data_IF_379966902739
#
_entry.id   IF_379966902739
#
_cell.length_a   1.000
_cell.length_b   1.000
_cell.length_c   1.000
_cell.angle_alpha   90.00
_cell.angle_beta   90.00
_cell.angle_gamma   90.00
#
_symmetry.space_group_name_H-M   'P 1'
#
loop_
_entity.id
_entity.type
_entity.pdbx_description
1 polymer ?
#
# COMPACT_ATOMS: atom_id res chain seq x y z
N UNK A 1 -17.77 23.03 -6.65
CA UNK A 1 -16.66 23.01 -5.59
C UNK A 1 -15.81 22.35 -5.60
N UNK A 2 -14.40 23.37 -5.48
CA UNK A 2 -13.45 22.10 -5.29
C UNK A 2 -12.96 21.56 -4.52
N UNK A 3 -13.37 20.71 -3.57
CA UNK A 3 -12.99 19.74 -2.77
C UNK A 3 -11.35 19.61 -2.74
N UNK A 4 -10.75 20.65 -1.33
CA UNK A 4 -9.20 20.58 -1.47
C UNK A 4 -9.20 20.20 -0.06
N UNK A 5 -8.32 18.97 0.08
CA UNK A 5 -7.80 18.77 1.22
C UNK A 5 -5.85 18.84 1.61
N UNK A 6 -5.64 19.67 2.40
CA UNK A 6 -4.11 19.93 2.12
C UNK A 6 -3.46 19.47 3.07
N UNK A 7 -2.07 19.20 2.94
CA UNK A 7 -1.19 18.42 3.31
C UNK A 7 -0.42 19.38 4.28
N UNK A 8 -0.50 18.93 5.99
CA UNK A 8 1.05 20.15 6.56
C UNK A 8 2.15 19.82 5.83
N UNK A 9 3.11 21.12 6.20
CA UNK A 9 4.12 21.27 6.20
C UNK A 9 5.34 20.22 5.86
N UNK A 10 5.87 19.70 5.24
CA UNK A 10 7.06 18.63 5.68
C UNK A 10 8.01 18.61 6.28
N UNK A 11 8.47 18.76 7.54
CA UNK A 11 9.44 19.29 8.69
C UNK A 11 10.69 18.33 8.11
N UNK A 12 10.39 17.29 7.55
CA UNK A 12 11.77 16.00 7.46
C UNK A 12 12.46 16.99 6.07
N UNK A 13 13.79 16.88 6.28
CA UNK A 13 14.74 17.05 5.38
C UNK A 13 15.43 16.24 4.92
N UNK A 14 15.32 15.95 3.68
CA UNK A 14 16.66 15.29 2.82
C UNK A 14 17.11 15.67 1.93
N UNK A 15 18.50 15.41 1.98
CA UNK A 15 19.08 16.61 0.41
C UNK A 15 19.41 15.39 -0.53
N UNK A 16 19.72 15.97 -1.71
CA UNK A 16 20.47 14.88 -2.86
C UNK A 16 20.98 14.38 -2.55
N UNK A 17 21.77 14.32 -1.69
CA UNK A 17 23.09 13.31 -1.81
C UNK A 17 22.43 12.32 -0.73
N UNK A 18 21.67 12.20 0.32
CA UNK A 18 21.06 11.41 1.08
C UNK A 18 20.01 10.40 0.01
N UNK A 19 19.25 10.90 -1.24
CA UNK A 19 18.41 10.11 -1.96
C UNK A 19 19.39 9.56 -3.35
N UNK A 20 20.63 9.96 -3.59
CA UNK A 20 21.88 9.13 -4.34
C UNK A 20 22.43 7.47 -3.16
N UNK A 21 22.77 8.17 -1.98
CA UNK A 21 22.62 7.17 -1.31
C UNK A 21 21.38 5.86 -1.23
N UNK A 22 20.63 6.67 -0.87
CA UNK A 22 19.00 5.67 -1.11
C UNK A 22 18.74 5.10 -2.34
N UNK A 23 19.03 5.45 -3.81
CA UNK A 23 19.32 5.01 -5.14
C UNK A 23 20.23 3.75 -4.92
N UNK A 24 21.19 4.17 -4.67
CA UNK A 24 22.46 2.74 -4.27
C UNK A 24 22.43 1.63 -3.02
N UNK A 25 21.44 2.22 -2.25
CA UNK A 25 21.00 0.77 -1.39
C UNK A 25 20.57 0.51 -1.74
N UNK A 26 19.46 0.72 -2.63
CA UNK A 26 17.90 0.02 -2.92
C UNK A 26 18.48 -0.72 -4.47
N UNK A 27 19.08 -0.60 -5.02
CA UNK A 27 20.39 -0.87 -6.25
C UNK A 27 20.93 -1.96 -5.77
N UNK A 28 21.93 -1.72 -4.83
CA UNK A 28 22.26 -2.98 -4.47
C UNK A 28 21.90 -4.14 -3.10
N UNK A 29 20.59 -3.84 -2.91
CA UNK A 29 19.51 -4.83 -1.90
C UNK A 29 19.32 -5.41 -3.48
N UNK A 30 18.70 -4.91 -4.37
CA UNK A 30 18.10 -5.64 -5.38
C UNK A 30 19.67 -6.39 -6.18
N UNK A 31 20.50 -6.22 -6.40
CA UNK A 31 21.66 -6.96 -6.66
C UNK A 31 21.94 -8.48 -5.93
N UNK A 32 22.10 -7.94 -4.47
CA UNK A 32 22.35 -9.55 -3.61
C UNK A 32 21.28 -9.86 -3.90
N UNK A 33 20.09 -10.31 -4.33
CA UNK A 33 18.65 -11.11 -4.86
C UNK A 33 19.46 -12.69 -5.41
N UNK A 34 20.14 -11.84 -6.50
CA UNK A 34 21.15 -12.84 -7.48
C UNK A 34 21.71 -14.07 -6.60
N UNK A 35 22.06 -13.98 -5.53
CA UNK A 35 22.54 -14.99 -4.58
C UNK A 35 22.04 -15.45 -3.11
N UNK A 36 20.84 -15.17 -3.68
CA UNK A 36 19.40 -15.97 -2.85
C UNK A 36 18.64 -14.98 -2.04
N UNK A 37 17.51 -15.08 -2.04
CA UNK A 37 16.30 -14.80 -1.66
C UNK A 37 16.38 -14.61 0.27
N UNK A 38 16.95 -15.32 1.15
CA UNK A 38 17.59 -15.52 2.34
C UNK A 38 17.10 -14.17 3.56
N UNK A 39 17.35 -13.16 2.90
CA UNK A 39 17.31 -11.96 3.98
C UNK A 39 16.57 -10.80 3.03
N UNK A 40 15.81 -11.37 2.31
CA UNK A 40 14.93 -10.57 1.10
C UNK A 40 13.40 -9.44 2.40
N UNK A 41 12.85 -10.62 3.23
CA UNK A 41 11.98 -9.45 4.02
C UNK A 41 12.37 -8.41 5.01
N UNK A 42 13.81 -9.33 5.11
CA UNK A 42 14.19 -8.08 6.39
C UNK A 42 14.68 -6.39 5.33
N UNK A 43 14.37 -6.38 4.23
CA UNK A 43 14.64 -5.04 3.23
C UNK A 43 13.82 -4.65 2.69
N UNK A 44 12.55 -4.89 2.81
CA UNK A 44 10.93 -4.87 2.22
C UNK A 44 10.84 -3.42 2.58
N UNK A 45 10.85 -3.27 4.33
CA UNK A 45 10.47 -1.89 5.01
C UNK A 45 11.23 -1.30 4.74
N UNK A 46 12.50 -1.25 4.68
CA UNK A 46 13.02 -0.18 4.44
C UNK A 46 13.83 0.62 2.70
N UNK A 47 13.63 -0.55 1.95
CA UNK A 47 13.06 -0.29 0.67
C UNK A 47 12.00 0.73 0.99
N UNK A 48 10.53 0.47 1.11
CA UNK A 48 9.58 0.79 1.38
C UNK A 48 9.62 2.93 1.83
N UNK A 49 10.94 2.91 2.71
CA UNK A 49 10.95 4.39 3.68
C UNK A 49 11.76 4.76 3.11
N UNK A 50 12.59 3.83 2.06
CA UNK A 50 13.39 4.95 1.30
C UNK A 50 12.87 5.28 -0.10
N UNK A 51 11.84 4.66 -0.62
CA UNK A 51 10.63 5.43 -1.30
C UNK A 51 9.81 6.48 -1.22
N UNK A 52 9.78 6.99 0.22
CA UNK A 52 9.03 7.82 0.73
C UNK A 52 10.04 8.88 0.79
N UNK A 53 11.50 8.56 1.14
CA UNK A 53 11.97 9.84 1.48
C UNK A 53 12.49 10.35 -0.02
N UNK A 54 11.99 9.79 -1.31
CA UNK A 54 12.18 10.47 -2.55
C UNK A 54 10.82 11.55 -2.57
N UNK A 55 9.97 10.62 -2.12
CA UNK A 55 8.52 11.69 -1.97
C UNK A 55 8.69 13.23 -1.41
N UNK A 56 9.25 13.03 0.01
CA UNK A 56 9.78 14.13 0.42
C UNK A 56 10.53 15.22 -0.38
N UNK A 57 11.33 14.90 -0.85
CA UNK A 57 12.20 16.09 -1.91
C UNK A 57 10.75 15.97 -3.01
N UNK A 58 10.50 15.28 -3.88
CA UNK A 58 9.55 15.23 -4.82
C UNK A 58 8.12 14.76 -4.99
N UNK A 59 7.64 15.66 -4.45
CA UNK A 59 6.26 15.26 -3.90
C UNK A 59 5.14 14.79 -5.03
N UNK A 60 5.24 15.52 -6.05
CA UNK A 60 5.01 15.07 -7.38
C UNK A 60 5.26 14.26 -8.01
N UNK A 61 6.01 13.37 -8.10
CA UNK A 61 6.83 11.88 -8.58
C UNK A 61 6.77 12.97 -10.27
N UNK A 62 7.50 14.31 -10.09
CA UNK A 62 7.87 14.77 -11.77
C UNK A 62 9.41 14.42 -11.73
N UNK A 63 9.94 13.69 -11.38
CA UNK A 63 10.88 13.38 -11.43
C UNK A 63 11.30 11.23 -11.70
N UNK A 64 11.95 11.13 -13.00
CA UNK A 64 11.67 9.76 -13.08
C UNK A 64 12.22 8.87 -12.11
N UNK A 65 13.26 9.32 -11.53
CA UNK A 65 14.17 8.60 -10.63
C UNK A 65 13.29 8.27 -9.12
N UNK A 66 12.06 9.26 -8.63
CA UNK A 66 11.51 8.95 -7.47
C UNK A 66 9.75 8.03 -8.36
N UNK A 67 9.84 7.77 -9.27
CA UNK A 67 9.11 6.51 -9.64
C UNK A 67 9.73 5.56 -9.57
N UNK A 68 11.04 5.38 -10.20
CA UNK A 68 11.59 4.06 -10.40
C UNK A 68 11.78 3.56 -8.48
N UNK A 69 12.07 4.53 -7.87
CA UNK A 69 12.27 3.96 -6.61
C UNK A 69 10.50 3.35 -6.18
N UNK A 70 9.64 4.13 -6.48
CA UNK A 70 8.18 3.69 -6.15
C UNK A 70 7.97 2.48 -6.52
N UNK A 71 8.44 2.18 -8.07
CA UNK A 71 8.36 1.10 -8.59
C UNK A 71 9.12 -0.68 -7.77
N UNK A 72 10.25 0.27 -7.59
CA UNK A 72 11.16 -0.91 -6.89
C UNK A 72 10.48 -1.47 -5.54
N UNK A 73 9.86 -0.25 -5.28
CA UNK A 73 9.33 -1.06 -3.63
C UNK A 73 8.31 -1.93 -3.91
N UNK A 74 7.59 -1.92 -4.72
CA UNK A 74 6.64 -2.39 -5.05
C UNK A 74 6.85 -4.23 -5.49
N UNK A 75 7.90 -4.05 -6.23
CA UNK A 75 8.35 -5.26 -7.01
C UNK A 75 8.44 -5.83 -6.06
N UNK A 76 9.82 -5.69 -5.00
CA UNK A 76 10.46 -6.32 -3.57
C UNK A 76 9.05 -6.59 -2.85
N UNK A 77 8.05 -5.91 -2.61
CA UNK A 77 6.70 -6.44 -2.06
C UNK A 77 6.26 -7.57 -2.73
N UNK A 78 6.07 -7.75 -3.62
CA UNK A 78 5.67 -8.24 -4.86
C UNK A 78 6.72 -10.11 -5.01
N UNK A 79 7.72 -9.51 -5.16
CA UNK A 79 9.37 -10.62 -4.76
C UNK A 79 8.29 -11.44 -3.74
N UNK A 80 8.72 -10.89 -2.78
CA UNK A 80 8.06 -11.50 -1.12
C UNK A 80 6.89 -12.00 -1.19
N UNK A 81 5.89 -12.00 -1.74
CA UNK A 81 4.66 -12.66 -1.49
C UNK A 81 4.73 -13.99 -2.70
N UNK A 82 5.11 -13.55 -3.35
CA UNK A 82 5.49 -14.61 -4.56
C UNK A 82 6.24 -15.54 -4.15
N UNK A 83 7.57 -15.35 -3.24
CA UNK A 83 8.64 -16.68 -3.06
C UNK A 83 8.20 -17.21 -1.90
N UNK A 84 6.99 -16.28 -0.52
CA UNK A 84 6.47 -16.99 0.12
C UNK A 84 5.22 -18.02 0.28
N UNK A 85 4.45 -18.11 -1.07
CA UNK A 85 3.75 -18.65 -1.64
C UNK A 85 3.79 -19.86 -2.21
N UNK A 86 4.98 -19.75 -2.79
CA UNK A 86 5.70 -20.40 -3.67
C UNK A 86 6.18 -21.58 -2.93
N UNK A 87 5.98 -23.02 -3.50
CA UNK A 87 6.15 -24.70 -3.57
C UNK A 87 7.85 -24.82 -2.11
N UNK A 88 7.94 -25.44 -1.46
CA UNK A 88 8.85 -25.21 -1.12
C UNK A 88 10.11 -26.14 -1.84
N UNK A 89 11.35 -25.46 -1.74
CA UNK A 89 12.47 -25.62 -2.39
C UNK A 89 11.92 -25.70 -3.93
N UNK A 90 11.13 -24.71 -4.26
CA UNK A 90 11.10 -24.20 -5.42
C UNK A 90 11.56 -23.40 -5.79
N UNK A 91 11.65 -22.59 -6.99
CA UNK A 91 12.06 -21.28 -7.93
C UNK A 91 11.11 -20.36 -8.52
N UNK A 92 10.93 -19.39 -8.15
CA UNK A 92 9.65 -18.28 -8.74
C UNK A 92 10.86 -17.24 -9.21
N UNK A 93 10.41 -16.75 -10.81
CA UNK A 93 10.84 -15.83 -11.72
C UNK A 93 10.59 -14.61 -11.11
N UNK A 94 11.00 -13.24 -10.61
CA UNK A 94 10.31 -12.13 -10.03
C UNK A 94 11.13 -11.28 -10.58
N UNK A 95 10.45 -10.16 -11.13
CA UNK A 95 11.26 -8.52 -11.53
C UNK A 95 11.37 -8.43 -10.84
N UNK A 96 12.78 -7.43 -10.55
CA UNK A 96 13.28 -6.52 -9.23
C UNK A 96 14.04 -5.94 -9.78
N UNK A 97 14.43 -4.75 -9.71
CA UNK A 97 15.04 -3.90 -10.18
C UNK A 97 15.40 -3.71 -11.71
N UNK A 98 14.27 -4.01 -12.85
CA UNK A 98 14.21 -4.14 -14.06
C UNK A 98 14.86 -5.09 -14.52
N UNK A 99 15.14 -6.17 -13.82
CA UNK A 99 15.81 -7.63 -13.83
C UNK A 99 15.03 -8.77 -13.51
N UNK A 100 14.82 -9.97 -14.23
CA UNK A 100 14.32 -11.01 -13.98
C UNK A 100 14.78 -11.76 -12.97
N UNK A 101 14.60 -12.31 -12.14
CA UNK A 101 15.61 -12.03 -10.92
C UNK A 101 15.13 -14.39 -10.35
N UNK A 102 15.75 -15.11 -10.59
CA UNK A 102 14.83 -16.38 -10.53
C UNK A 102 15.37 -16.53 -9.09
N UNK A 103 14.29 -16.47 -8.05
CA UNK A 103 14.42 -16.10 -6.38
C UNK A 103 14.28 -17.67 -5.85
N UNK A 104 14.44 -18.41 -4.83
CA UNK A 104 14.67 -19.49 -4.28
C UNK A 104 13.06 -19.34 -2.97
N UNK A 105 12.14 -20.51 -3.12
CA UNK A 105 10.94 -20.24 -2.31
C UNK A 105 11.40 -20.03 -0.77
N UNK A 106 10.88 -19.16 0.01
CA UNK A 106 11.33 -18.99 1.44
C UNK A 106 10.13 -19.11 2.46
N UNK A 107 10.57 -19.59 3.57
CA UNK A 107 9.49 -20.28 5.02
C UNK A 107 8.75 -18.95 5.37
N UNK A 108 7.69 -18.94 5.59
CA UNK A 108 6.41 -18.20 5.64
C UNK A 108 7.45 -17.69 7.08
N UNK A 109 7.37 -16.08 7.27
CA UNK A 109 7.95 -15.34 8.71
C UNK A 109 6.23 -14.21 8.75
N UNK A 110 7.12 -13.91 10.39
CA UNK A 110 5.81 -13.31 10.71
C UNK A 110 5.27 -11.76 9.95
N UNK A 111 6.61 -11.04 9.41
CA UNK A 111 6.14 -10.13 8.55
C UNK A 111 4.97 -10.37 7.00
N UNK A 112 4.78 -11.79 6.64
CA UNK A 112 3.51 -12.48 6.11
C UNK A 112 2.35 -12.11 6.53
N UNK A 113 2.01 -11.41 6.69
CA UNK A 113 0.37 -10.90 7.56
C UNK A 113 -0.10 -9.64 6.82
N UNK A 114 -1.30 -9.52 7.31
CA UNK A 114 -2.80 -8.79 6.83
C UNK A 114 -2.04 -7.82 6.69
N UNK A 115 -1.57 -6.78 7.33
CA UNK A 115 -0.84 -5.28 7.15
C UNK A 115 0.05 -5.36 6.09
N UNK A 116 0.64 -6.31 5.95
CA UNK A 116 1.75 -6.00 4.91
C UNK A 116 1.05 -6.66 3.34
N UNK A 117 0.16 -7.51 3.48
CA UNK A 117 -1.06 -7.90 2.01
C UNK A 117 -1.56 -6.85 1.98
N UNK A 118 -1.89 -5.93 2.86
CA UNK A 118 -2.99 -4.31 2.61
C UNK A 118 -2.06 -3.61 1.99
N UNK A 119 -0.95 -3.41 2.21
CA UNK A 119 0.19 -2.01 1.60
C UNK A 119 0.56 -2.89 0.65
N UNK A 120 0.57 -3.75 0.58
CA UNK A 120 1.27 -4.91 -1.26
C UNK A 120 0.25 -4.69 -2.34
N UNK A 121 -1.05 -4.88 -1.94
CA UNK A 121 -2.27 -4.52 -2.65
C UNK A 121 -2.38 -3.35 -3.12
N UNK A 122 -2.17 -2.40 -2.31
CA UNK A 122 -2.34 -0.79 -2.69
C UNK A 122 -1.23 0.05 -3.35
N UNK A 123 0.06 -0.84 -2.90
CA UNK A 123 1.29 -0.49 -3.80
C UNK A 123 0.82 -1.20 -5.11
N UNK A 124 0.44 -2.08 -5.68
CA UNK A 124 -0.18 -3.06 -6.46
C UNK A 124 -0.91 -2.22 -7.42
N UNK A 125 -1.97 -1.21 -6.95
CA UNK A 125 -2.86 -0.36 -7.18
C UNK A 125 -2.09 0.87 -7.84
N UNK A 126 -1.18 1.55 -6.85
CA UNK A 126 -0.62 2.94 -7.75
C UNK A 126 0.39 2.36 -8.72
N UNK A 127 0.88 1.27 -8.63
CA UNK A 127 1.78 1.05 -9.99
C UNK A 127 0.89 0.67 -11.17
N UNK A 128 -0.43 0.07 -10.80
CA UNK A 128 -1.37 -0.69 -12.10
C UNK A 128 -1.04 -1.88 -12.64
N UNK A 129 -0.01 -2.44 -11.65
CA UNK A 129 0.15 -4.13 -11.37
C UNK A 129 -0.92 -5.25 -10.86
N UNK A 130 -1.79 -5.15 -11.63
CA UNK A 130 -2.92 -5.92 -11.63
C UNK A 130 -3.06 -7.05 -11.77
N UNK A 131 -2.36 -8.02 -12.10
CA UNK A 131 -1.51 -9.11 -12.35
C UNK A 131 -1.33 -9.73 -11.10
N UNK A 132 -0.79 -8.56 -10.28
CA UNK A 132 -0.16 -8.57 -8.89
C UNK A 132 -1.49 -8.69 -7.98
N UNK A 133 -2.09 -7.54 -8.44
CA UNK A 133 -3.22 -7.23 -7.27
C UNK A 133 -4.19 -8.41 -7.50
N UNK A 134 -4.56 -9.16 -8.22
CA UNK A 134 -4.66 -10.71 -8.62
C UNK A 134 -4.42 -11.68 -8.43
N UNK A 135 -3.12 -11.89 -8.09
CA UNK A 135 -2.52 -12.64 -7.13
C UNK A 135 -2.31 -12.86 -5.64
N UNK A 136 -2.36 -11.61 -5.08
CA UNK A 136 -2.50 -11.16 -3.73
C UNK A 136 -3.79 -11.36 -3.28
N UNK A 137 -5.31 -11.11 -4.08
CA UNK A 137 -6.44 -11.76 -3.80
C UNK A 137 -6.51 -13.36 -3.74
N UNK A 138 -5.85 -14.02 -4.05
CA UNK A 138 -6.24 -15.47 -4.03
C UNK A 138 -4.62 -15.91 -2.78
N UNK A 139 -4.38 -15.06 -2.06
CA UNK A 139 -3.31 -15.67 -0.87
C UNK A 139 -4.49 -16.13 0.14
N UNK A 140 -4.67 -17.10 0.85
CA UNK A 140 -5.47 -17.00 2.04
C UNK A 140 -5.52 -16.35 3.16
N UNK A 141 -6.02 -16.07 3.44
CA UNK A 141 -6.75 -15.23 4.76
C UNK A 141 -5.73 -15.50 5.83
N UNK A 142 -6.21 -17.15 6.33
CA UNK A 142 -5.77 -18.20 7.30
C UNK A 142 -3.95 -18.36 7.09
N UNK A 143 -3.24 -18.12 5.90
CA UNK A 143 -2.19 -18.68 6.20
C UNK A 143 -1.62 -17.32 6.51
N UNK A 144 -2.13 -16.12 6.19
CA UNK A 144 -1.40 -14.31 6.58
C UNK A 144 -1.79 -14.69 8.00
N UNK A 145 -3.15 -15.08 9.01
CA UNK A 145 -2.65 -15.06 9.91
C UNK A 145 -1.94 -16.33 11.14
N UNK A 146 -1.88 -17.26 10.42
CA UNK A 146 -1.42 -18.40 10.91
C UNK A 146 0.75 -17.89 10.94
N UNK A 147 0.75 -17.04 9.46
CA UNK A 147 2.02 -16.21 9.57
C UNK A 147 2.45 -15.31 10.58
N UNK A 148 1.72 -14.54 10.47
CA UNK A 148 1.92 -13.10 11.08
C UNK A 148 1.36 -13.08 12.60
N UNK A 149 0.79 -14.19 13.05
CA UNK A 149 0.65 -14.80 14.68
C UNK A 149 1.78 -15.47 15.13
N UNK A 150 2.59 -16.00 14.51
CA UNK A 150 3.68 -17.19 14.58
C UNK A 150 4.62 -16.77 15.85
N UNK A 151 4.91 -15.38 16.04
CA UNK A 151 6.11 -15.30 17.16
C UNK A 151 4.95 -14.15 18.32
N UNK A 152 3.33 -14.59 18.75
CA UNK A 152 2.67 -14.66 19.61
C UNK A 152 1.68 -13.14 19.34
N UNK A 153 2.30 -12.38 18.50
CA UNK A 153 1.57 -11.16 17.82
C UNK A 153 0.16 -11.41 17.84
N UNK A 154 -0.54 -9.98 18.24
CA UNK A 154 -2.14 -10.57 17.99
C UNK A 154 -2.36 -9.32 16.74
N UNK A 155 -3.29 -9.38 15.19
CA UNK A 155 -3.69 -8.48 15.16
C UNK A 155 -4.87 -8.11 15.43
N UNK A 156 -5.39 -7.24 14.81
CA UNK A 156 -7.24 -6.95 15.38
C UNK A 156 -7.75 -7.52 14.38
N UNK A 157 -9.36 -8.45 14.77
CA UNK A 157 -10.09 -8.93 13.70
C UNK A 157 -10.24 -8.20 12.55
N UNK A 158 -10.63 -7.20 12.73
CA UNK A 158 -10.66 -6.13 12.06
C UNK A 158 -9.51 -6.01 10.47
N UNK A 159 -8.54 -6.15 10.89
CA UNK A 159 -7.65 -6.12 10.28
C UNK A 159 -7.53 -7.75 9.09
N UNK A 160 -7.90 -8.86 9.41
CA UNK A 160 -8.18 -10.13 8.54
C UNK A 160 -9.66 -9.75 7.71
N UNK A 161 -10.24 -9.44 8.33
CA UNK A 161 -11.58 -9.25 7.49
C UNK A 161 -11.98 -7.89 6.58
N UNK A 162 -10.71 -6.82 7.03
CA UNK A 162 -10.21 -6.14 5.67
C UNK A 162 -9.80 -6.48 4.63
N UNK A 163 -8.96 -7.71 5.02
CA UNK A 163 -7.86 -8.52 3.31
C UNK A 163 -9.48 -9.27 3.18
N UNK A 164 -9.93 -9.96 3.79
CA UNK A 164 -11.36 -10.52 2.51
C UNK A 164 -12.44 -9.38 2.16
N UNK A 165 -12.46 -8.55 2.82
CA UNK A 165 -13.16 -7.56 1.88
C UNK A 165 -11.93 -6.86 0.39
N UNK A 166 -11.19 -6.65 0.55
CA UNK A 166 -10.30 -6.15 -0.33
C UNK A 166 -10.21 -7.32 -1.97
N UNK A 167 -10.19 -8.56 -0.92
CA UNK A 167 -10.10 -9.34 -2.17
C UNK A 167 -11.13 -10.16 -2.60
N UNK A 168 -12.15 -10.14 -1.84
CA UNK A 168 -13.77 -9.92 -2.72
C UNK A 168 -14.14 -8.73 -3.84
N UNK A 169 -13.25 -7.82 -3.36
CA UNK A 169 -13.26 -6.61 -4.03
C UNK A 169 -12.55 -6.64 -5.65
N UNK A 170 -11.76 -7.26 -5.54
CA UNK A 170 -10.67 -7.54 -6.58
C UNK A 170 -11.22 -8.91 -7.33
N UNK A 171 -11.88 -9.73 -6.64
CA UNK A 171 -12.38 -10.35 -7.56
C UNK A 171 -13.70 -9.95 -8.26
N UNK A 172 -14.32 -8.95 -8.16
CA UNK A 172 -15.72 -8.77 -8.18
C UNK A 172 -16.60 -9.77 -7.37
N UNK A 173 -16.42 -10.35 -6.39
CA UNK A 173 -17.36 -10.56 -5.41
C UNK A 173 -18.26 -9.95 -5.20
N UNK A 174 -20.06 -10.58 -5.25
CA UNK A 174 -21.27 -9.52 -4.74
C UNK A 174 -20.87 -9.90 -3.23
N UNK A 175 -20.29 -10.73 -2.55
CA UNK A 175 -20.35 -10.65 -1.02
C UNK A 175 -19.64 -9.38 -0.64
N UNK A 176 -19.03 -8.72 -1.03
CA UNK A 176 -18.06 -7.68 -0.73
C UNK A 176 -18.71 -6.10 -0.20
N UNK A 177 -19.57 -6.21 -0.04
CA UNK A 177 -20.59 -5.20 0.59
C UNK A 177 -21.20 -5.44 2.10
N UNK A 178 -21.08 -7.13 1.98
CA UNK A 178 -21.44 -7.46 3.45
C UNK A 178 -20.52 -7.72 4.22
N UNK A 179 -18.98 -8.84 3.29
CA UNK A 179 -17.74 -8.30 4.20
C UNK A 179 -17.51 -7.31 4.64
N UNK A 180 -17.86 -5.75 3.98
CA UNK A 180 -17.41 -4.49 4.70
C UNK A 180 -18.25 -4.82 5.74
N UNK A 181 -19.42 -4.11 5.85
CA UNK A 181 -20.02 -4.42 7.14
C UNK A 181 -19.76 -5.33 8.25
N UNK A 182 -19.52 -6.65 8.11
CA UNK A 182 -18.89 -7.24 9.37
C UNK A 182 -17.25 -6.35 9.46
N UNK A 183 -16.59 -6.25 8.85
CA UNK A 183 -15.47 -5.35 9.06
C UNK A 183 -15.32 -4.14 9.63
N UNK A 184 -16.56 -3.53 9.74
CA UNK A 184 -16.89 -2.54 10.08
C UNK A 184 -17.24 -2.16 11.58
N UNK A 185 -18.14 -3.32 11.73
CA UNK A 185 -18.64 -3.60 12.96
C UNK A 185 -17.41 -4.19 13.89
N UNK A 186 -16.26 -4.73 13.15
CA UNK A 186 -15.00 -5.44 14.08
C UNK A 186 -14.42 -4.61 14.63
N UNK A 187 -14.09 -3.46 13.56
CA UNK A 187 -13.00 -2.27 13.43
C UNK A 187 -13.80 -0.82 14.73
N UNK A 188 -15.30 -1.44 15.08
CA UNK A 188 -15.68 -0.30 16.27
C UNK A 188 -14.70 0.24 16.82
N UNK A 189 -14.48 1.47 16.75
CA UNK A 189 -13.25 2.06 18.41
C UNK A 189 -14.01 1.96 19.50
N UNK A 190 -15.40 1.76 19.63
CA UNK A 190 -15.39 1.96 20.90
C UNK A 190 -15.95 0.29 21.38
N UNK A 191 -15.38 -0.83 20.45
CA UNK A 191 -15.10 -2.06 21.12
C UNK A 191 -13.59 -2.70 20.98
N UNK A 192 -12.88 -1.53 20.25
CA UNK A 192 -11.25 -1.89 20.00
C UNK A 192 -10.82 -2.10 21.39
N UNK A 193 -9.87 -3.20 21.62
CA UNK A 193 -9.42 -3.77 22.63
C UNK A 193 -7.69 -2.73 22.77
N UNK A 194 -7.38 -2.62 22.12
CA UNK A 194 -6.32 -1.59 21.54
C UNK A 194 -6.48 -0.77 20.34
N UNK A 195 -5.66 0.28 20.24
CA UNK A 195 -5.46 0.93 18.82
C UNK A 195 -6.43 1.64 18.30
N UNK A 196 -7.90 1.90 19.23
CA UNK A 196 -8.65 2.62 19.02
C UNK A 196 -8.89 4.11 18.31
N UNK A 197 -7.51 4.55 18.52
CA UNK A 197 -7.40 5.88 17.61
C UNK A 197 -6.97 5.76 16.27
N UNK A 198 -6.28 4.22 15.95
CA UNK A 198 -6.15 3.63 14.87
C UNK A 198 -7.67 3.43 13.87
N UNK A 199 -8.40 2.76 14.44
CA UNK A 199 -9.72 2.20 14.50
C UNK A 199 -10.01 3.40 13.32
N UNK A 200 -10.52 4.13 14.70
CA UNK A 200 -11.37 5.41 14.23
C UNK A 200 -10.83 6.67 13.31
N UNK A 201 -9.65 6.97 12.93
CA UNK A 201 -8.99 8.31 12.46
C UNK A 201 -8.37 7.12 11.16
N UNK A 202 -8.52 5.44 11.03
CA UNK A 202 -7.27 5.37 9.82
C UNK A 202 -8.49 4.62 8.89
N UNK A 203 -8.94 2.83 9.89
CA UNK A 203 -8.96 2.03 9.34
C UNK A 203 -11.08 1.89 9.13
N UNK A 204 -11.75 2.55 10.20
CA UNK A 204 -13.63 2.77 9.40
C UNK A 204 -13.23 4.24 8.43
N UNK A 205 -12.15 4.78 8.44
CA UNK A 205 -12.44 5.85 7.09
C UNK A 205 -12.24 5.21 5.72
N UNK A 206 -11.17 4.83 6.08
CA UNK A 206 -10.65 3.83 4.80
C UNK A 206 -11.68 3.13 4.05
N UNK A 207 -12.53 2.07 5.10
CA UNK A 207 -13.56 1.15 4.81
C UNK A 207 -14.50 1.82 4.32
N UNK A 208 -14.84 3.39 4.80
CA UNK A 208 -15.87 4.35 4.41
C UNK A 208 -15.77 4.74 2.37
N UNK A 209 -14.73 4.72 2.63
CA UNK A 209 -14.25 5.33 1.01
C UNK A 209 -14.35 3.80 -0.06
N UNK A 210 -13.72 2.59 0.24
CA UNK A 210 -13.91 1.15 -0.25
C UNK A 210 -15.47 0.99 -0.64
N UNK A 211 -16.13 1.52 0.45
CA UNK A 211 -18.29 1.19 0.41
C UNK A 211 -18.32 1.59 -0.40
N UNK A 212 -18.02 3.17 -0.87
CA UNK A 212 -18.56 3.89 -1.84
C UNK A 212 -17.89 3.33 -3.20
N UNK A 213 -16.94 2.88 -3.23
CA UNK A 213 -16.77 2.36 -4.87
C UNK A 213 -17.25 1.03 -5.09
N UNK A 214 -17.52 0.08 -3.89
CA UNK A 214 -18.80 -0.94 -4.44
C UNK A 214 -19.90 -0.59 -4.38
N UNK A 215 -20.10 0.42 -3.81
CA UNK A 215 -21.83 0.88 -4.05
C UNK A 215 -21.83 1.73 -5.80
N UNK A 216 -20.41 2.39 -6.27
CA UNK A 216 -20.59 2.95 -7.34
C UNK A 216 -21.01 4.39 -7.08
N UNK A 217 -21.48 4.68 -5.75
CA UNK A 217 -21.63 5.89 -5.38
C UNK A 217 -20.51 7.39 -5.25
N UNK A 218 -20.26 7.83 -6.52
CA UNK A 218 -19.82 8.69 -6.99
C UNK A 218 -19.25 10.33 -6.13
N UNK A 219 -20.82 10.95 -5.55
CA UNK A 219 -20.63 11.89 -4.33
C UNK A 219 -19.90 11.46 -3.33
N UNK A 220 -20.75 10.10 -2.58
CA UNK A 220 -20.49 9.79 -1.58
C UNK A 220 -18.91 9.54 -1.70
N UNK A 221 -18.41 9.20 -2.47
CA UNK A 221 -16.59 8.74 -2.75
C UNK A 221 -16.23 9.84 -2.64
N UNK A 222 -16.25 10.84 -3.29
CA UNK A 222 -15.40 12.13 -2.97
C UNK A 222 -15.52 12.72 -1.72
N UNK A 223 -17.01 12.57 -0.91
CA UNK A 223 -17.07 12.78 0.47
C UNK A 223 -16.50 12.25 1.27
N UNK A 224 -16.24 11.15 1.18
CA UNK A 224 -16.18 9.77 1.95
C UNK A 224 -14.70 9.91 1.62
N UNK A 225 -13.64 10.48 0.88
CA UNK A 225 -12.60 10.46 0.66
C UNK A 225 -11.71 11.51 1.65
N UNK A 226 -12.52 13.13 1.05
CA UNK A 226 -12.21 14.21 2.15
C UNK A 226 -12.29 13.65 3.52
N UNK A 227 -12.94 13.36 4.23
CA UNK A 227 -13.54 12.59 5.83
C UNK A 227 -11.86 11.67 5.96
N UNK A 228 -11.61 11.08 5.20
CA UNK A 228 -10.54 10.44 5.41
C UNK A 228 -9.28 10.39 5.39
N UNK A 229 -9.23 11.47 4.05
CA UNK A 229 -8.05 12.23 4.41
C UNK A 229 -7.74 13.48 5.26
N UNK A 230 -8.29 13.94 5.91
CA UNK A 230 -8.73 14.89 7.12
C UNK A 230 -8.54 13.90 8.24
N UNK A 231 -8.81 12.54 8.52
CA UNK A 231 -9.05 11.65 9.57
C UNK A 231 -6.79 11.54 9.38
N UNK A 232 -6.60 11.00 8.27
CA UNK A 232 -5.34 10.46 8.03
C UNK A 232 -4.39 11.84 8.60
N UNK A 233 -4.62 13.22 8.27
CA UNK A 233 -4.24 14.00 8.40
C UNK A 233 -4.11 14.31 10.24
N UNK A 234 -4.65 14.55 10.56
CA UNK A 234 -4.68 14.08 12.36
C UNK A 234 -3.69 13.04 13.03
N UNK A 235 -4.23 11.81 12.45
CA UNK A 235 -3.58 11.02 13.13
C UNK A 235 -2.37 10.75 12.80
N UNK A 236 -1.56 11.54 12.01
CA UNK A 236 -0.34 11.83 11.66
C UNK A 236 0.34 12.76 11.98
N UNK A 237 -0.27 13.78 12.03
CA UNK A 237 0.32 14.81 12.46
C UNK A 237 1.29 15.21 13.68
N UNK A 238 1.24 14.14 14.65
CA UNK A 238 2.21 14.16 15.75
C UNK A 238 3.73 13.80 14.88
N UNK A 239 3.57 12.36 14.02
CA UNK A 239 4.64 11.78 13.38
C UNK A 239 5.21 12.61 12.24
N UNK A 240 4.64 13.73 11.77
CA UNK A 240 5.33 13.91 10.40
C UNK A 240 5.80 15.71 11.12
N UNK A 241 5.22 16.01 12.18
CA UNK A 241 5.82 16.94 12.90
C UNK A 241 7.01 17.07 13.52
N UNK A 242 7.70 15.58 14.01
CA UNK A 242 8.91 14.98 14.65
C UNK A 242 9.74 14.72 13.27
N UNK A 243 9.21 14.75 11.94
CA UNK A 243 9.86 14.68 11.05
C UNK A 243 10.04 13.09 10.53
N UNK A 244 9.10 12.50 10.95
CA UNK A 244 8.62 11.27 10.60
C UNK A 244 8.09 10.98 9.44
N UNK A 245 7.65 9.53 8.49
CA UNK A 245 7.36 9.65 7.05
C UNK A 245 5.51 9.22 7.13
N UNK A 246 5.23 8.79 8.42
CA UNK A 246 3.56 8.15 8.20
C UNK A 246 2.43 8.93 8.19
N UNK A 247 2.80 10.03 7.58
CA UNK A 247 2.01 11.76 7.10
C UNK A 247 2.07 11.49 5.33
N UNK A 248 3.88 11.12 4.64
CA UNK A 248 3.83 11.49 3.68
C UNK A 248 2.88 11.15 2.70
N UNK A 249 1.93 10.15 2.53
CA UNK A 249 1.41 9.56 1.47
C UNK A 249 0.11 8.53 2.68
N UNK A 250 -1.39 8.96 2.32
CA UNK A 250 -1.94 8.25 2.37
C UNK A 250 -2.61 6.49 1.72
N UNK A 251 -1.07 5.51 1.49
CA UNK A 251 -1.35 4.76 0.39
C UNK A 251 -2.28 4.30 0.57
N UNK A 252 -3.26 3.94 1.03
CA UNK A 252 -4.51 2.87 0.19
C UNK A 252 -5.85 4.08 -0.31
N UNK A 253 -5.75 5.47 0.69
CA UNK A 253 -6.25 6.25 -0.27
C UNK A 253 -6.16 6.58 -1.47
N UNK A 254 -4.69 6.54 -1.56
CA UNK A 254 -4.35 6.72 -2.77
C UNK A 254 -4.19 5.90 -3.63
N UNK A 255 -3.99 4.65 -3.31
CA UNK A 255 -4.35 2.89 -4.32
C UNK A 255 -5.69 3.53 -4.59
N UNK A 256 -6.50 3.70 -3.85
CA UNK A 256 -8.03 3.82 -4.61
C UNK A 256 -8.72 5.03 -5.21
N UNK A 257 -8.06 6.00 -5.12
CA UNK A 257 -7.89 7.15 -5.96
C UNK A 257 -7.13 6.98 -7.45
N UNK A 258 -6.54 6.07 -7.33
CA UNK A 258 -5.68 5.81 -8.58
C UNK A 258 -7.14 4.33 -9.81
N UNK A 259 -7.55 3.78 -9.17
CA UNK A 259 -8.62 3.15 -9.16
C UNK A 259 -9.80 3.90 -10.32
N UNK A 260 -9.87 4.82 -9.32
CA UNK A 260 -10.81 5.66 -9.75
C UNK A 260 -10.50 6.70 -10.83
N UNK A 261 -9.65 7.17 -10.90
CA UNK A 261 -8.96 7.95 -11.81
C UNK A 261 -8.66 7.03 -13.13
N UNK A 262 -8.16 5.95 -13.05
CA UNK A 262 -8.49 5.04 -14.26
C UNK A 262 -9.23 4.52 -14.55
N UNK A 263 -10.75 5.18 -14.12
CA UNK A 263 -11.69 4.86 -14.95
C UNK A 263 -12.49 3.36 -14.59
N UNK A 264 -11.63 2.41 -13.28
CA UNK A 264 -11.89 0.98 -12.59
C UNK A 264 -13.52 0.90 -12.37
N UNK A 265 -13.47 1.92 -11.54
CA UNK A 265 -15.07 1.84 -11.09
C UNK A 265 -15.84 2.44 -12.12
N UNK A 266 -16.60 1.75 -12.84
CA UNK A 266 -17.67 2.39 -13.12
C UNK A 266 -18.51 3.53 -12.95
N UNK A 267 -18.98 4.83 -13.35
CA UNK A 267 -19.89 5.37 -12.53
C UNK A 267 -19.36 6.45 -11.41
N UNK A 268 -17.46 6.25 -10.94
CA UNK A 268 -16.99 6.94 -9.59
C UNK A 268 -16.05 7.99 -10.71
N UNK A 269 -16.19 9.49 -10.06
CA UNK A 269 -14.84 10.13 -10.92
C UNK A 269 -14.28 10.75 -9.55
N UNK A 270 -13.22 10.89 -9.63
CA UNK A 270 -12.15 11.65 -8.60
C UNK A 270 -12.34 13.54 -8.86
N UNK A 271 -12.81 14.17 -7.69
CA UNK A 271 -13.00 15.02 -7.54
C UNK A 271 -12.34 15.92 -6.46
N UNK A 272 -11.92 15.41 -6.13
CA UNK A 272 -10.93 15.46 -4.50
C UNK A 272 -9.72 16.03 -4.98
N UNK A 273 -8.73 17.13 -4.85
CA UNK A 273 -7.34 17.85 -4.85
C UNK A 273 -6.84 17.59 -3.94
N UNK A 274 -5.70 17.07 -3.14
CA UNK A 274 -5.02 16.76 -2.17
C UNK A 274 -3.60 16.93 -3.05
N UNK A 275 -2.69 17.53 -1.84
CA UNK A 275 -1.35 17.09 -2.05
C UNK A 275 -0.64 16.11 -1.67
N UNK A 276 -1.67 15.24 -0.71
CA UNK A 276 -1.44 13.62 -0.30
C UNK A 276 -1.50 13.00 -1.50
N UNK A 277 -1.55 13.12 -3.04
CA UNK A 277 -1.59 12.51 -4.24
C UNK A 277 -0.30 13.05 -4.62
N UNK A 278 0.52 12.54 -4.76
CA UNK A 278 1.43 12.82 -5.85
C UNK A 278 0.96 12.44 -7.37
N UNK A 279 0.61 13.45 -7.54
CA UNK A 279 0.13 13.49 -9.54
C UNK A 279 0.79 12.73 -10.03
N UNK A 280 1.98 12.60 -10.32
CA UNK A 280 2.92 11.60 -11.57
C UNK A 280 2.25 10.35 -10.92
N UNK A 281 2.16 9.45 -10.13
CA UNK A 281 1.48 8.69 -9.02
C UNK A 281 0.72 8.44 -9.83
N UNK A 282 -0.89 9.51 -9.47
CA UNK A 282 -2.37 9.73 -9.87
C UNK A 282 -2.62 9.49 -11.19
N UNK A 283 -1.85 10.29 -12.18
CA UNK A 283 -2.15 10.73 -13.36
C UNK A 283 -1.28 9.45 -14.33
N UNK A 284 -0.49 8.43 -13.43
CA UNK A 284 0.26 7.09 -14.24
C UNK A 284 1.21 7.77 -14.85
N UNK A 285 1.98 8.94 -14.62
CA UNK A 285 2.78 9.89 -16.07
C UNK A 285 3.47 9.19 -16.75
N UNK A 286 4.41 7.95 -15.32
CA UNK A 286 5.26 7.25 -15.91
C UNK A 286 5.62 5.47 -15.89
N UNK A 287 4.06 5.36 -16.00
CA UNK A 287 3.82 3.89 -16.19
C UNK A 287 4.75 3.17 -17.56
N UNK A 288 4.79 3.51 -18.47
CA UNK A 288 5.63 2.84 -19.60
C UNK A 288 7.02 3.05 -19.49
N UNK A 289 8.12 3.62 -18.05
CA UNK A 289 9.11 4.37 -18.16
C UNK A 289 9.93 3.37 -17.44
N UNK A 290 9.10 2.35 -17.26
CA UNK A 290 9.80 0.92 -16.32
C UNK A 290 8.73 -0.17 -16.06
N UNK A 291 9.40 -1.34 -16.38
CA UNK A 291 8.24 -2.17 -16.07
C UNK A 291 7.95 -2.65 -15.04
N UNK A 292 6.35 -2.67 -14.24
CA UNK A 292 5.71 -3.01 -13.58
C UNK A 292 5.72 -5.11 -13.47
#
# INVERSE_FOLDING_TARGET
MSMRVERPEIVRRTSVSKLSYNENYMKSKASKLDDGAGGMFHFVSSIQLKALDFLVVDPGVVERRTWEAWVLAMQYQRAFFRVSMAESDSHVDCLVGHKVRRLKSHALVSAFNASSWAGALFEAWTCRDFDYAGFLADVPVEVLRCAGESQGTRFMRDAYAWVEVLQAFVKGDPRAGVLLEEARELADPGRASFAAGYAGLMAVPQMDVLGRLIERDGDGFNEALVRALEAYREYTAADLAKGGLSGIVPLELLGMACLVRDGRVEGVSLEVESDYFPEGILDGRWLDAFPV
#
